data_IF_220596992212
#
_entry.id   IF_220596992212
#
_cell.length_a   1.000
_cell.length_b   1.000
_cell.length_c   1.000
_cell.angle_alpha   90.00
_cell.angle_beta   90.00
_cell.angle_gamma   90.00
#
_symmetry.space_group_name_H-M   'P 1'
#
loop_
_entity.id
_entity.type
_entity.pdbx_description
1 polymer ?
#
# COMPACT_ATOMS: atom_id res chain seq x y z
N UNK A 1 -14.95 44.42 -71.37
CA UNK A 1 -15.52 42.87 -71.64
C UNK A 1 -14.34 42.43 -70.47
N UNK A 2 -15.45 42.45 -69.03
CA UNK A 2 -14.70 41.82 -68.01
C UNK A 2 -14.49 40.04 -68.06
N UNK A 3 -13.43 39.33 -68.25
CA UNK A 3 -13.89 37.87 -68.20
C UNK A 3 -14.59 37.05 -67.26
N UNK A 4 -14.47 37.38 -65.83
CA UNK A 4 -14.50 37.12 -64.78
C UNK A 4 -16.51 37.04 -63.99
N UNK A 5 -17.13 37.90 -64.98
CA UNK A 5 -18.33 37.17 -64.41
C UNK A 5 -19.07 36.02 -64.86
N UNK A 6 -18.60 35.12 -66.02
CA UNK A 6 -19.62 34.07 -66.58
C UNK A 6 -19.26 32.94 -65.11
N UNK A 7 -18.35 33.09 -65.17
CA UNK A 7 -17.94 32.14 -63.91
C UNK A 7 -18.29 31.86 -62.35
N UNK A 8 -18.74 32.99 -62.40
CA UNK A 8 -19.40 33.15 -60.82
C UNK A 8 -21.01 32.82 -60.88
N UNK A 9 -21.44 32.51 -62.54
CA UNK A 9 -23.22 31.83 -62.93
C UNK A 9 -23.27 30.65 -62.28
N UNK A 10 -22.21 29.92 -62.22
CA UNK A 10 -21.81 28.36 -61.80
C UNK A 10 -21.88 27.89 -60.80
N UNK A 11 -21.02 28.69 -59.78
CA UNK A 11 -21.04 28.64 -58.14
C UNK A 11 -22.36 29.29 -57.55
N UNK A 12 -23.17 28.54 -56.99
CA UNK A 12 -24.14 28.88 -56.30
C UNK A 12 -23.61 29.51 -55.11
N UNK A 13 -23.88 31.53 -54.75
CA UNK A 13 -23.27 31.77 -53.97
C UNK A 13 -23.80 31.34 -52.66
N UNK A 14 -24.49 30.15 -52.41
CA UNK A 14 -24.68 29.34 -50.99
C UNK A 14 -23.56 29.58 -50.44
N UNK A 15 -23.53 30.75 -49.29
CA UNK A 15 -23.20 30.38 -47.76
C UNK A 15 -23.92 28.37 -47.41
N UNK A 16 -23.20 27.60 -47.91
CA UNK A 16 -22.71 26.54 -46.97
C UNK A 16 -22.27 26.72 -45.52
N UNK A 17 -23.64 27.26 -44.69
CA UNK A 17 -23.85 27.05 -43.48
C UNK A 17 -24.05 26.01 -43.29
N UNK A 18 -22.73 24.61 -42.92
CA UNK A 18 -22.77 23.85 -42.63
C UNK A 18 -23.24 23.51 -41.31
N UNK A 19 -23.98 23.08 -40.96
CA UNK A 19 -24.65 22.96 -39.25
C UNK A 19 -23.08 22.88 -38.95
N UNK A 20 -23.11 23.29 -37.99
CA UNK A 20 -21.65 23.10 -36.80
C UNK A 20 -21.69 21.48 -36.79
N UNK A 21 -20.70 20.68 -36.94
CA UNK A 21 -21.03 19.76 -36.71
C UNK A 21 -20.38 19.59 -35.24
N UNK A 22 -21.44 19.08 -34.90
CA UNK A 22 -21.71 18.97 -33.48
C UNK A 22 -21.37 17.33 -33.36
N UNK A 23 -20.08 17.25 -32.50
CA UNK A 23 -19.46 16.03 -32.40
C UNK A 23 -20.18 15.85 -30.53
N UNK A 24 -20.68 14.40 -30.23
CA UNK A 24 -21.28 14.15 -29.29
C UNK A 24 -20.08 13.60 -28.73
N UNK A 25 -19.29 14.70 -27.76
CA UNK A 25 -17.71 13.50 -26.75
C UNK A 25 -18.90 12.36 -26.23
N UNK A 26 -18.59 11.37 -25.71
CA UNK A 26 -19.39 10.36 -25.05
C UNK A 26 -18.17 11.20 -23.63
N UNK A 27 -19.88 11.48 -22.79
CA UNK A 27 -19.61 11.59 -20.88
C UNK A 27 -18.62 10.37 -20.68
N UNK A 28 -18.42 9.47 -21.13
CA UNK A 28 -17.79 7.79 -20.87
C UNK A 28 -16.48 7.81 -21.55
N UNK A 29 -15.40 7.44 -21.21
CA UNK A 29 -14.39 7.20 -21.88
C UNK A 29 -14.17 5.88 -21.21
N UNK A 30 -14.33 4.42 -22.56
CA UNK A 30 -14.38 3.23 -21.53
C UNK A 30 -12.42 3.53 -21.00
N UNK A 31 -12.73 3.13 -19.95
CA UNK A 31 -11.21 2.91 -19.29
C UNK A 31 -10.88 1.48 -20.02
N UNK A 32 -9.79 1.81 -20.47
CA UNK A 32 -9.05 0.62 -21.40
C UNK A 32 -8.18 -0.57 -20.46
N UNK A 33 -8.04 -0.56 -19.21
CA UNK A 33 -7.78 -0.73 -18.51
C UNK A 33 -9.02 -0.94 -16.94
N UNK A 34 -10.05 -2.04 -16.95
CA UNK A 34 -10.60 -1.93 -16.08
C UNK A 34 -10.16 -3.23 -14.82
N UNK A 35 -9.11 -3.04 -13.65
CA UNK A 35 -8.33 -3.78 -12.79
C UNK A 35 -9.16 -4.52 -12.40
N UNK A 36 -9.17 -5.58 -12.98
CA UNK A 36 -10.15 -7.12 -12.71
C UNK A 36 -9.47 -7.75 -11.50
N UNK A 37 -10.51 -7.31 -10.05
CA UNK A 37 -10.46 -7.61 -8.60
C UNK A 37 -9.74 -9.42 -8.89
N UNK A 38 -8.62 -10.20 -8.74
CA UNK A 38 -8.47 -10.97 -8.74
C UNK A 38 -8.99 -12.06 -8.20
N UNK A 39 -9.94 -13.02 -8.09
CA UNK A 39 -10.62 -14.33 -7.65
C UNK A 39 -10.16 -14.80 -6.34
N UNK A 40 -9.95 -15.53 -5.30
CA UNK A 40 -9.67 -16.46 -4.82
C UNK A 40 -9.30 -18.25 -5.18
N UNK A 41 -9.91 -17.91 -6.33
CA UNK A 41 -10.54 -19.79 -6.45
C UNK A 41 -9.87 -20.15 -7.80
N UNK A 42 -8.83 -19.41 -8.93
CA UNK A 42 -8.19 -19.84 -9.53
C UNK A 42 -6.55 -19.44 -8.93
N UNK A 43 -5.61 -20.54 -8.89
CA UNK A 43 -4.05 -20.74 -8.25
C UNK A 43 -3.09 -19.26 -9.05
N UNK A 44 -3.59 -18.63 -10.53
CA UNK A 44 -2.74 -17.56 -10.28
C UNK A 44 -3.29 -16.45 -9.49
N UNK A 45 -4.62 -16.33 -9.30
CA UNK A 45 -5.22 -14.55 -9.21
C UNK A 45 -5.03 -15.14 -7.56
N UNK A 46 -4.90 -16.41 -6.82
CA UNK A 46 -4.84 -16.88 -5.75
C UNK A 46 -3.80 -16.35 -5.01
N UNK A 47 -2.24 -16.35 -6.04
CA UNK A 47 -0.91 -15.75 -5.64
C UNK A 47 -0.99 -13.88 -5.35
N UNK A 48 -1.61 -13.48 -6.29
CA UNK A 48 -2.02 -12.19 -6.71
C UNK A 48 -2.55 -11.13 -5.47
N UNK A 49 -3.71 -12.38 -5.36
CA UNK A 49 -4.14 -11.92 -4.04
C UNK A 49 -3.51 -11.70 -2.42
N UNK A 50 -2.82 -12.93 -2.61
CA UNK A 50 -1.70 -13.00 -1.43
C UNK A 50 -0.35 -11.43 -1.50
N UNK A 51 -0.49 -11.64 -2.24
CA UNK A 51 1.14 -10.73 -2.73
C UNK A 51 0.39 -9.20 -2.35
N UNK A 52 -1.01 -8.79 -2.86
CA UNK A 52 -1.76 -7.60 -2.59
C UNK A 52 -1.89 -7.84 -1.16
N UNK A 53 -2.16 -8.46 -0.51
CA UNK A 53 -2.09 -8.69 0.46
C UNK A 53 -0.51 -8.52 1.86
N UNK A 54 0.31 -9.16 1.47
CA UNK A 54 1.69 -8.87 2.20
C UNK A 54 1.76 -7.47 1.60
N UNK A 55 1.53 -6.69 0.38
CA UNK A 55 2.20 -5.55 0.37
C UNK A 55 1.13 -4.67 1.61
N UNK A 56 -0.20 -5.16 1.41
CA UNK A 56 -0.53 -3.79 2.19
C UNK A 56 -0.92 -4.59 3.75
N UNK A 57 -0.03 -5.20 4.29
CA UNK A 57 0.60 -5.67 5.40
C UNK A 57 1.59 -4.31 5.97
N UNK A 58 2.60 -4.73 4.47
CA UNK A 58 4.21 -4.35 5.18
C UNK A 58 3.79 -2.16 4.15
N UNK A 59 2.53 -1.95 3.81
CA UNK A 59 2.28 -0.79 3.70
C UNK A 59 1.75 -0.41 4.69
N UNK A 60 1.72 -0.64 6.17
CA UNK A 60 1.01 -0.31 7.13
C UNK A 60 -0.45 -0.48 7.28
N UNK A 61 -1.20 -1.06 6.16
CA UNK A 61 -2.40 -1.15 6.51
C UNK A 61 -3.33 -2.46 6.92
N UNK A 62 -2.20 -3.04 8.07
CA UNK A 62 -2.18 -3.78 9.04
C UNK A 62 -3.91 -3.76 10.22
N UNK A 63 -5.04 -4.34 10.24
CA UNK A 63 -5.63 -4.12 11.04
C UNK A 63 -5.47 -4.45 12.74
N UNK A 64 -5.89 -3.26 13.17
CA UNK A 64 -5.59 -3.02 14.57
C UNK A 64 -5.56 -4.16 15.42
N UNK A 65 -6.77 -4.98 15.67
CA UNK A 65 -6.69 -6.12 16.29
C UNK A 65 -5.21 -7.34 15.91
N UNK A 66 -4.86 -7.63 14.38
CA UNK A 66 -4.09 -7.74 14.39
C UNK A 66 -2.62 -7.77 14.72
N UNK A 67 -2.49 -6.41 15.26
CA UNK A 67 -1.52 -5.86 16.17
C UNK A 67 -1.65 -5.89 17.51
N UNK A 68 -2.57 -5.83 17.98
CA UNK A 68 -2.53 -5.88 19.21
C UNK A 68 -2.19 -7.48 19.58
N UNK A 69 -3.43 -8.56 18.93
CA UNK A 69 -3.04 -10.06 19.15
C UNK A 69 -1.56 -10.29 19.02
N UNK A 70 -0.93 -9.71 17.98
CA UNK A 70 0.30 -10.04 17.37
C UNK A 70 1.27 -9.57 18.90
N UNK A 71 0.85 -8.35 19.53
CA UNK A 71 2.07 -7.75 21.00
C UNK A 71 1.63 -8.42 21.94
N UNK A 72 0.15 -8.91 21.89
CA UNK A 72 0.03 -10.21 23.00
C UNK A 72 0.72 -11.44 23.24
N UNK A 73 1.12 -12.45 21.82
CA UNK A 73 1.46 -13.37 21.41
C UNK A 73 3.17 -13.28 21.72
N UNK A 74 3.38 -12.55 20.88
CA UNK A 74 5.29 -12.42 20.41
C UNK A 74 5.40 -11.53 21.52
N UNK A 75 5.27 -10.45 21.56
CA UNK A 75 5.57 -9.37 22.88
C UNK A 75 5.49 -10.21 24.34
N UNK A 76 4.30 -10.77 24.23
CA UNK A 76 4.46 -11.06 25.81
C UNK A 76 5.29 -11.92 26.09
N UNK A 77 5.47 -13.45 24.89
CA UNK A 77 6.75 -14.12 25.08
C UNK A 77 8.10 -13.62 25.15
N UNK A 78 8.36 -12.23 24.10
CA UNK A 78 9.66 -11.73 24.26
C UNK A 78 9.60 -10.89 25.72
N UNK A 79 8.53 -10.36 26.66
CA UNK A 79 9.00 -9.64 27.39
C UNK A 79 8.65 -10.67 28.84
N UNK A 80 8.21 -11.68 28.66
CA UNK A 80 8.43 -13.09 29.70
C UNK A 80 9.92 -13.71 29.92
N UNK A 81 10.29 -13.60 28.58
CA UNK A 81 11.97 -13.76 28.42
C UNK A 81 12.96 -12.61 28.81
N UNK A 82 12.55 -11.56 28.39
CA UNK A 82 13.37 -10.10 28.56
C UNK A 82 13.53 -10.04 30.37
N UNK A 83 12.48 -9.65 30.75
CA UNK A 83 12.22 -9.49 32.54
C UNK A 83 13.06 -10.14 33.02
N UNK A 84 13.13 -11.82 33.08
CA UNK A 84 13.95 -12.14 33.90
C UNK A 84 15.17 -12.68 33.71
N UNK A 85 15.63 -12.07 32.44
CA UNK A 85 17.12 -11.88 31.85
C UNK A 85 17.57 -10.69 32.07
N UNK A 86 17.01 -9.82 32.23
CA UNK A 86 17.39 -7.90 32.34
C UNK A 86 17.61 -8.51 34.11
N UNK A 87 16.68 -9.44 35.03
CA UNK A 87 17.02 -9.11 36.18
C UNK A 87 18.11 -9.82 36.81
N UNK A 88 18.33 -11.53 36.23
CA UNK A 88 19.41 -11.96 36.72
C UNK A 88 21.10 -11.39 35.97
N UNK A 89 20.90 -11.06 34.93
CA UNK A 89 21.78 -9.79 34.51
C UNK A 89 22.08 -9.01 35.39
N UNK A 90 21.27 -8.18 36.08
CA UNK A 90 21.94 -7.11 37.27
C UNK A 90 22.37 -7.32 38.37
N UNK A 91 21.23 -8.69 38.93
CA UNK A 91 21.75 -9.33 40.15
C UNK A 91 22.83 -10.59 40.47
N UNK A 92 23.68 -10.52 39.03
CA UNK A 92 24.57 -11.70 38.78
C UNK A 92 25.94 -10.99 39.47
N UNK A 93 26.52 -12.05 40.42
CA UNK A 93 27.87 -11.46 40.79
C UNK A 93 29.06 -11.15 39.79
N UNK A 94 28.82 -12.83 38.90
CA UNK A 94 30.13 -12.96 37.47
C UNK A 94 29.16 -11.96 36.49
N UNK A 95 29.42 -10.97 36.13
CA UNK A 95 28.27 -10.33 34.97
C UNK A 95 29.30 -10.49 33.45
N UNK A 96 30.78 -11.26 33.92
CA UNK A 96 31.04 -11.95 32.32
C UNK A 96 30.05 -13.36 32.15
N UNK A 97 30.04 -13.79 33.11
CA UNK A 97 29.19 -15.16 32.54
C UNK A 97 27.56 -15.30 32.57
N UNK A 98 27.01 -14.34 33.31
CA UNK A 98 25.72 -13.56 32.78
C UNK A 98 25.65 -13.69 31.61
N UNK A 99 26.76 -12.55 30.81
CA UNK A 99 26.86 -12.05 29.80
C UNK A 99 26.68 -13.12 28.66
N UNK A 100 27.60 -13.61 29.08
CA UNK A 100 27.73 -14.61 28.05
C UNK A 100 26.73 -15.68 28.07
N UNK A 101 25.98 -16.14 28.93
CA UNK A 101 24.50 -16.84 28.48
C UNK A 101 23.53 -16.48 28.26
N UNK A 102 23.48 -14.74 28.25
CA UNK A 102 21.79 -13.76 28.35
C UNK A 102 22.11 -13.45 26.89
N UNK A 103 23.32 -13.59 26.26
CA UNK A 103 23.40 -12.84 25.34
C UNK A 103 22.21 -13.39 24.18
N UNK A 104 22.61 -14.79 23.51
CA UNK A 104 21.80 -15.23 22.75
C UNK A 104 20.17 -14.68 23.08
N UNK A 105 20.06 -15.26 24.57
CA UNK A 105 18.52 -14.44 24.83
C UNK A 105 18.07 -13.66 24.30
N UNK A 106 18.70 -12.56 24.63
CA UNK A 106 18.53 -10.73 24.51
C UNK A 106 18.28 -10.83 22.95
N UNK A 107 19.24 -11.30 21.93
CA UNK A 107 19.43 -11.24 20.98
C UNK A 107 17.87 -11.67 19.64
N UNK A 108 17.75 -13.27 19.99
CA UNK A 108 16.48 -13.81 19.90
C UNK A 108 15.43 -12.43 20.42
N UNK A 109 15.30 -12.45 21.26
CA UNK A 109 13.93 -11.77 21.98
C UNK A 109 13.74 -10.09 21.34
N UNK A 110 15.26 -9.37 21.16
CA UNK A 110 14.97 -8.13 20.41
C UNK A 110 14.72 -8.06 19.06
N UNK A 111 14.81 -8.99 18.13
CA UNK A 111 14.52 -9.28 16.73
C UNK A 111 12.87 -9.08 17.08
N UNK A 112 12.52 -10.28 17.68
CA UNK A 112 10.70 -9.78 17.91
C UNK A 112 10.21 -8.74 17.78
N UNK A 113 10.38 -7.80 19.15
CA UNK A 113 10.16 -6.85 19.72
C UNK A 113 10.37 -5.37 18.73
N UNK A 114 11.92 -5.61 18.01
CA UNK A 114 12.23 -4.70 16.87
C UNK A 114 10.78 -4.89 15.22
N UNK A 115 10.48 -6.30 15.10
CA UNK A 115 9.90 -6.51 14.26
C UNK A 115 8.37 -5.47 14.63
N UNK A 116 7.80 -6.00 15.42
CA UNK A 116 6.72 -5.83 16.43
C UNK A 116 7.03 -4.08 16.29
N UNK A 117 7.25 -3.34 16.47
CA UNK A 117 7.63 -1.87 16.72
C UNK A 117 7.90 -1.16 15.42
N UNK A 118 8.60 -1.62 14.45
CA UNK A 118 8.31 -1.31 12.73
C UNK A 118 6.54 -1.60 12.44
N UNK A 119 6.35 -2.50 12.70
CA UNK A 119 5.23 -2.48 12.11
C UNK A 119 4.02 -1.73 13.03
N UNK A 120 4.23 -1.72 13.96
CA UNK A 120 3.51 -0.29 14.83
C UNK A 120 3.62 1.15 14.26
N UNK A 121 5.18 1.29 14.01
CA UNK A 121 5.53 2.69 13.45
C UNK A 121 4.96 3.14 12.03
N UNK A 122 4.94 1.77 11.26
CA UNK A 122 4.36 2.01 9.54
C UNK A 122 3.24 2.23 9.88
N UNK A 123 2.04 1.20 10.94
CA UNK A 123 0.94 1.81 10.74
C UNK A 123 0.22 3.26 11.19
N UNK A 124 1.20 3.61 12.40
CA UNK A 124 0.65 5.18 12.75
C UNK A 124 1.33 6.44 12.00
N UNK A 125 2.40 6.00 11.09
CA UNK A 125 2.60 6.99 9.95
C UNK A 125 1.85 6.79 9.12
N UNK A 126 0.91 5.78 8.50
CA UNK A 126 0.20 5.66 7.10
C UNK A 126 -1.20 6.63 7.96
N UNK A 127 -1.96 6.26 9.22
CA UNK A 127 -2.92 6.89 9.95
C UNK A 127 -2.90 8.73 9.68
N UNK A 128 -1.25 9.15 10.11
CA UNK A 128 -0.77 10.35 9.85
C UNK A 128 -1.06 11.03 8.70
N UNK A 129 -1.14 10.57 7.57
CA UNK A 129 -1.00 10.38 6.20
C UNK A 129 -2.38 10.80 5.74
N UNK A 130 -3.21 9.92 6.31
CA UNK A 130 -4.42 10.04 5.86
C UNK A 130 -5.66 10.97 6.41
N UNK A 131 -5.52 11.00 7.93
CA UNK A 131 -6.00 12.41 8.82
C UNK A 131 -5.56 13.34 7.36
N UNK A 132 -4.57 13.91 6.99
CA UNK A 132 -3.93 15.11 6.26
C UNK A 132 -4.20 15.54 5.05
N UNK A 133 -5.32 14.37 4.74
CA UNK A 133 -6.05 14.61 3.17
C UNK A 133 -7.41 14.74 3.36
#
# INVERSE_FOLDING_TARGET
MSKNDEFKKFLPDEEFKSPPIVYEVPSEAEIPFQERIPSGYDPMSEIQLRGRAYRGLAGGKIPWWVLITGWFIFGGIAFAILIPTAIALITSNDLFLALITSLPALFFTSILVIIMWRGTAAKLVARKSQNRR
#
